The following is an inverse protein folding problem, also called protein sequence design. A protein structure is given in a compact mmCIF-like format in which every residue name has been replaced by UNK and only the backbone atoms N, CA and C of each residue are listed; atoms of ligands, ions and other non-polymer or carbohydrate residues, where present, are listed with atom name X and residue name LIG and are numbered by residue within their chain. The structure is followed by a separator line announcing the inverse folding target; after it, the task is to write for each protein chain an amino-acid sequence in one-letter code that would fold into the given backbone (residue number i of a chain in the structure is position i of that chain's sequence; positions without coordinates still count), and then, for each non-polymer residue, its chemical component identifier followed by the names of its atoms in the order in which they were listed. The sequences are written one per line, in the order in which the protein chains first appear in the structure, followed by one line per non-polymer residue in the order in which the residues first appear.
data_IF_042142705436
#
_entry.id   IF_042142705436
#
_cell.length_a   1.000
_cell.length_b   1.000
_cell.length_c   1.000
_cell.angle_alpha   90.00
_cell.angle_beta   90.00
_cell.angle_gamma   90.00
#
_symmetry.space_group_name_H-M   'P 1'
#
loop_
_entity.id
_entity.type
_entity.pdbx_description
1 polymer ?
#
# COMPACT_ATOMS: atom_id res chain seq x y z
N UNK A 1 -20.30 -8.79 8.87
CA UNK A 1 -21.53 -9.50 8.75
C UNK A 1 -21.67 -11.45 8.80
N UNK A 2 -21.70 -12.37 9.74
CA UNK A 2 -21.19 -13.24 9.16
C UNK A 2 -22.56 -14.14 8.92
N UNK A 3 -22.77 -14.43 7.50
CA UNK A 3 -24.02 -15.30 6.44
C UNK A 3 -23.71 -16.47 7.15
N UNK A 4 -25.12 -17.29 7.55
CA UNK A 4 -25.05 -18.51 7.67
C UNK A 4 -24.72 -19.75 6.29
N UNK A 5 -24.38 -20.58 6.40
CA UNK A 5 -24.37 -21.54 5.00
C UNK A 5 -25.57 -21.59 4.50
N UNK A 6 -26.68 -21.40 5.08
CA UNK A 6 -27.90 -21.22 4.55
C UNK A 6 -28.12 -20.46 3.62
N UNK A 7 -27.73 -19.42 4.72
CA UNK A 7 -27.73 -17.86 3.57
C UNK A 7 -27.23 -17.73 2.57
N UNK A 8 -25.99 -18.11 2.63
CA UNK A 8 -24.99 -18.44 1.51
C UNK A 8 -25.18 -18.87 0.02
N UNK A 9 -25.98 -19.90 0.60
CA UNK A 9 -26.22 -20.77 -0.40
C UNK A 9 -27.49 -20.59 -1.16
N UNK A 10 -28.96 -19.87 -0.37
CA UNK A 10 -29.93 -19.13 -1.05
C UNK A 10 -29.79 -18.00 -1.84
N UNK A 11 -28.50 -17.18 -1.28
CA UNK A 11 -28.44 -15.85 -2.22
C UNK A 11 -28.02 -16.12 -3.17
N UNK A 12 -26.83 -17.18 -3.22
CA UNK A 12 -26.00 -17.78 -4.44
C UNK A 12 -27.06 -18.36 -5.20
N UNK A 13 -27.36 -19.38 -5.05
CA UNK A 13 -28.93 -19.80 -6.15
C UNK A 13 -29.73 -18.63 -6.50
N UNK A 14 -29.93 -17.93 -5.94
CA UNK A 14 -30.87 -16.51 -6.48
C UNK A 14 -30.31 -15.85 -7.34
N UNK A 15 -29.16 -15.28 -6.93
CA UNK A 15 -28.04 -14.92 -8.17
C UNK A 15 -27.69 -15.40 -9.15
N UNK A 16 -27.83 -17.16 -9.02
CA UNK A 16 -27.40 -17.93 -10.71
C UNK A 16 -28.65 -17.79 -11.42
N UNK A 17 -29.97 -18.07 -10.33
CA UNK A 17 -31.22 -17.95 -11.50
C UNK A 17 -31.28 -16.68 -12.36
N UNK A 18 -30.97 -15.26 -11.68
CA UNK A 18 -31.12 -14.39 -12.43
C UNK A 18 -29.89 -13.56 -11.90
N UNK A 19 -28.88 -14.20 -13.10
CA UNK A 19 -27.46 -12.90 -13.03
C UNK A 19 -27.82 -11.83 -13.24
N UNK A 20 -27.19 -10.59 -12.54
CA UNK A 20 -27.04 -9.71 -12.82
C UNK A 20 -25.65 -8.54 -13.44
N UNK A 21 -25.37 -7.74 -13.43
CA UNK A 21 -23.56 -7.36 -13.98
C UNK A 21 -23.13 -7.05 -13.00
N UNK A 22 -21.87 -7.18 -12.60
CA UNK A 22 -21.43 -7.40 -11.68
C UNK A 22 -21.00 -6.31 -10.83
N UNK A 23 -21.31 -4.89 -11.58
CA UNK A 23 -21.17 -3.92 -10.95
C UNK A 23 -22.14 -3.36 -10.17
N UNK A 24 -23.59 -4.10 -9.75
CA UNK A 24 -24.45 -3.69 -8.79
C UNK A 24 -24.38 -3.71 -7.29
N UNK A 25 -24.42 -2.76 -6.64
CA UNK A 25 -23.74 -2.51 -5.44
C UNK A 25 -23.66 -3.76 -4.56
N UNK A 26 -25.14 -4.42 -4.09
CA UNK A 26 -25.68 -5.35 -3.19
C UNK A 26 -24.97 -6.70 -3.52
N UNK A 27 -24.58 -6.97 -5.07
CA UNK A 27 -23.58 -8.30 -5.49
C UNK A 27 -22.74 -7.75 -4.92
N UNK A 28 -22.02 -7.02 -5.11
CA UNK A 28 -20.60 -6.53 -4.97
C UNK A 28 -20.19 -6.63 -3.76
N UNK A 29 -20.98 -6.16 -2.90
CA UNK A 29 -21.36 -6.06 -1.59
C UNK A 29 -20.64 -7.71 -0.62
N UNK A 30 -21.89 -8.36 -1.24
CA UNK A 30 -22.12 -9.64 -0.66
C UNK A 30 -20.75 -10.71 -1.10
N UNK A 31 -20.42 -10.43 -2.45
CA UNK A 31 -19.14 -11.31 -2.85
C UNK A 31 -18.21 -10.48 -2.42
N UNK A 32 -18.07 -9.47 -1.87
CA UNK A 32 -16.37 -9.00 -1.29
C UNK A 32 -16.35 -9.43 0.32
N UNK A 33 -17.54 -9.71 1.11
CA UNK A 33 -17.94 -10.19 1.94
C UNK A 33 -17.75 -11.61 1.71
N UNK A 34 -18.15 -12.30 0.88
CA UNK A 34 -17.63 -13.95 0.85
C UNK A 34 -16.48 -13.94 0.75
N UNK A 35 -15.88 -13.29 -0.27
CA UNK A 35 -14.04 -13.55 -0.66
C UNK A 35 -13.37 -12.90 1.07
N UNK A 36 -13.81 -11.89 1.70
CA UNK A 36 -12.95 -12.07 3.39
C UNK A 36 -13.64 -13.32 3.74
N UNK A 37 -14.65 -13.68 3.71
CA UNK A 37 -15.15 -14.76 4.74
C UNK A 37 -14.49 -16.06 4.29
N UNK A 38 -13.95 -16.07 2.97
CA UNK A 38 -12.76 -17.46 2.35
C UNK A 38 -11.50 -17.09 2.83
N UNK A 39 -11.10 -15.75 3.02
CA UNK A 39 -9.32 -15.32 3.52
C UNK A 39 -9.30 -15.98 4.97
N UNK A 40 -10.24 -15.47 5.46
CA UNK A 40 -10.80 -15.53 7.28
C UNK A 40 -10.76 -17.45 7.96
N UNK A 41 -11.17 -17.93 6.57
CA UNK A 41 -12.05 -19.47 7.24
C UNK A 41 -10.40 -20.42 7.70
N UNK A 42 -10.52 -21.33 7.82
CA UNK A 42 -9.15 -21.69 8.24
C UNK A 42 -9.40 -23.35 8.36
N UNK A 43 -10.90 -24.34 8.41
CA UNK A 43 -11.28 -25.11 7.57
C UNK A 43 -11.52 -25.43 6.80
N UNK A 44 -10.58 -26.01 5.80
CA UNK A 44 -10.75 -26.76 4.21
C UNK A 44 -11.85 -26.85 3.61
N UNK A 45 -12.73 -27.85 4.44
CA UNK A 45 -13.92 -27.28 3.81
C UNK A 45 -15.00 -26.43 3.88
N UNK A 46 -15.12 -26.12 4.43
CA UNK A 46 -15.54 -24.64 4.84
C UNK A 46 -15.17 -23.55 3.79
N UNK A 47 -14.06 -23.48 3.63
CA UNK A 47 -13.05 -22.93 2.25
C UNK A 47 -13.30 -23.13 0.83
N UNK A 48 -13.92 -24.63 0.88
CA UNK A 48 -13.94 -25.42 -0.28
C UNK A 48 -15.58 -24.71 -1.04
N UNK A 49 -16.17 -24.83 0.16
CA UNK A 49 -17.84 -24.19 -0.17
C UNK A 49 -17.67 -22.71 -0.07
N UNK A 50 -17.07 -21.98 0.30
CA UNK A 50 -17.32 -20.74 -0.07
C UNK A 50 -16.67 -20.31 -1.59
N UNK A 51 -15.60 -20.82 -1.64
CA UNK A 51 -14.57 -20.88 -3.01
C UNK A 51 -15.68 -21.57 -4.32
N UNK A 52 -16.60 -22.50 -3.80
CA UNK A 52 -17.56 -22.86 -4.95
C UNK A 52 -18.65 -21.62 -5.26
N UNK A 53 -18.53 -20.97 -4.09
CA UNK A 53 -20.17 -20.28 -4.13
C UNK A 53 -19.76 -18.81 -4.72
N UNK A 54 -18.46 -18.24 -4.30
CA UNK A 54 -17.41 -17.14 -5.23
C UNK A 54 -17.47 -17.78 -7.02
N UNK A 55 -17.07 -18.93 -7.08
CA UNK A 55 -16.81 -19.44 -8.21
C UNK A 55 -18.45 -19.30 -8.86
N UNK A 56 -19.35 -19.89 -8.53
CA UNK A 56 -21.04 -19.89 -9.16
C UNK A 56 -21.09 -18.51 -9.64
N UNK A 57 -21.12 -17.53 -8.55
CA UNK A 57 -21.25 -15.87 -8.95
C UNK A 57 -20.50 -15.14 -9.25
N UNK A 58 -19.21 -15.39 -9.74
CA UNK A 58 -18.42 -15.07 -10.65
C UNK A 58 -18.21 -15.30 -11.98
N UNK A 59 -18.82 -16.22 -12.33
CA UNK A 59 -18.95 -17.49 -13.88
C UNK A 59 -20.85 -16.85 -14.46
N UNK A 60 -21.61 -17.11 -13.23
CA UNK A 60 -22.87 -16.54 -13.80
C UNK A 60 -22.86 -14.73 -14.14
N UNK A 61 -22.25 -14.00 -13.00
CA UNK A 61 -22.09 -12.46 -13.17
C UNK A 61 -21.50 -12.04 -14.87
N UNK A 62 -20.97 -12.92 -15.54
CA UNK A 62 -20.33 -12.02 -16.60
C UNK A 62 -19.02 -11.46 -16.19
N UNK A 63 -18.32 -11.59 -15.07
CA UNK A 63 -17.22 -10.83 -14.34
C UNK A 63 -16.10 -11.05 -15.25
N UNK A 64 -15.00 -9.96 -16.19
CA UNK A 64 -13.85 -10.46 -16.83
C UNK A 64 -12.78 -10.51 -15.47
N UNK A 65 -11.77 -10.67 -16.02
CA UNK A 65 -10.63 -10.32 -15.23
C UNK A 65 -10.39 -8.80 -14.65
N UNK A 66 -10.61 -8.36 -14.99
CA UNK A 66 -10.77 -6.64 -14.34
C UNK A 66 -11.50 -6.25 -13.07
N UNK A 67 -12.73 -7.56 -13.43
CA UNK A 67 -13.70 -7.02 -12.46
C UNK A 67 -13.15 -7.79 -11.03
N UNK A 68 -12.50 -9.00 -11.29
CA UNK A 68 -12.34 -9.90 -10.45
C UNK A 68 -10.99 -8.83 -9.80
N UNK A 69 -10.11 -8.77 -10.21
CA UNK A 69 -8.93 -7.90 -9.80
C UNK A 69 -9.40 -7.12 -8.71
N UNK A 70 -10.51 -5.64 -9.22
CA UNK A 70 -10.58 -4.96 -8.58
C UNK A 70 -11.80 -5.74 -7.16
N UNK A 71 -12.17 -6.63 -7.60
CA UNK A 71 -13.09 -7.08 -5.91
C UNK A 71 -11.57 -8.02 -5.19
N UNK A 72 -10.51 -8.43 -5.61
CA UNK A 72 -9.32 -8.78 -4.21
C UNK A 72 -8.94 -7.61 -4.14
N UNK A 73 -8.59 -6.16 -4.84
CA UNK A 73 -7.99 -4.97 -4.43
C UNK A 73 -9.06 -4.82 -3.47
N UNK A 74 -10.67 -4.25 -4.03
CA UNK A 74 -11.52 -3.68 -2.61
C UNK A 74 -11.34 -4.53 -1.37
N UNK A 75 -11.17 -5.91 -1.49
CA UNK A 75 -11.12 -6.10 -0.70
C UNK A 75 -9.65 -6.29 0.32
N UNK A 76 -9.22 -5.89 0.11
CA UNK A 76 -7.58 -5.52 0.40
C UNK A 76 -7.71 -4.30 1.25
N UNK A 77 -8.21 -3.66 0.50
CA UNK A 77 -8.61 -2.14 1.35
C UNK A 77 -9.45 -2.03 2.51
N UNK A 78 -10.40 -3.26 2.36
CA UNK A 78 -11.52 -3.47 3.95
C UNK A 78 -10.36 -4.15 4.57
N UNK A 79 -9.78 -4.84 4.50
CA UNK A 79 -9.13 -5.54 5.18
C UNK A 79 -7.54 -4.95 6.23
N UNK A 80 -7.04 -3.80 5.04
CA UNK A 80 -6.05 -2.75 5.54
C UNK A 80 -6.88 -2.16 6.95
N UNK A 81 -7.69 -1.39 6.35
CA UNK A 81 -8.87 -0.55 6.68
C UNK A 81 -9.23 -1.31 8.49
N UNK A 82 -9.19 -2.52 8.65
CA UNK A 82 -9.41 -3.60 9.47
C UNK A 82 -8.50 -3.63 10.74
N UNK A 83 -7.12 -3.12 9.95
CA UNK A 83 -5.84 -3.55 10.64
C UNK A 83 -5.64 -5.00 10.52
N UNK A 84 -6.49 -5.52 9.20
CA UNK A 84 -6.09 -6.95 8.80
C UNK A 84 -5.02 -7.49 8.20
N UNK A 85 -3.80 -7.16 8.10
CA UNK A 85 -2.31 -6.95 7.10
C UNK A 85 -2.16 -8.30 6.60
N UNK A 86 -2.51 -9.53 7.16
CA UNK A 86 -2.11 -10.72 6.50
C UNK A 86 -3.54 -10.86 5.47
N UNK A 87 -4.71 -10.70 5.87
CA UNK A 87 -5.77 -10.69 4.91
C UNK A 87 -5.92 -9.66 3.99
N UNK A 88 -4.91 -8.42 4.02
CA UNK A 88 -4.78 -7.29 3.32
C UNK A 88 -3.80 -7.65 1.66
N UNK A 89 -2.76 -8.56 2.46
CA UNK A 89 -1.52 -8.91 1.95
C UNK A 89 -1.96 -10.11 1.16
N UNK A 90 -2.89 -10.98 1.16
CA UNK A 90 -3.55 -12.19 0.48
C UNK A 90 -4.29 -11.79 -0.71
N UNK A 91 -5.68 -10.99 -0.04
CA UNK A 91 -6.00 -10.01 -1.03
C UNK A 91 -5.28 -9.18 -2.52
N UNK A 92 -4.29 -8.54 -2.04
CA UNK A 92 -3.70 -7.97 -2.88
C UNK A 92 -2.73 -8.63 -4.14
N UNK A 93 -2.15 -9.95 -3.31
CA UNK A 93 -1.42 -11.07 -4.40
C UNK A 93 -2.28 -11.58 -4.60
N UNK A 94 -3.49 -12.02 -4.58
CA UNK A 94 -4.78 -12.09 -5.28
C UNK A 94 -5.29 -11.55 -6.84
N UNK A 95 -5.43 -9.59 -6.46
CA UNK A 95 -5.49 -9.11 -7.76
C UNK A 95 -4.07 -8.91 -8.32
N UNK A 96 -2.89 -9.16 -7.71
CA UNK A 96 -1.59 -9.03 -8.51
C UNK A 96 -1.80 -10.16 -9.50
N UNK A 97 -2.03 -11.70 -9.11
CA UNK A 97 -2.04 -12.64 -9.27
C UNK A 97 -2.94 -12.98 -10.75
N UNK A 98 -3.97 -11.61 -11.06
CA UNK A 98 -5.55 -11.85 -11.72
C UNK A 98 -4.53 -10.80 -12.97
N UNK A 99 -3.89 -9.68 -13.06
CA UNK A 99 -3.87 -8.94 -14.03
C UNK A 99 -2.53 -8.54 -13.89
N UNK A 100 -1.73 -8.19 -12.64
CA UNK A 100 -0.68 -7.80 -12.48
C UNK A 100 -0.59 -6.21 -12.82
N UNK A 101 -1.28 -5.58 -12.62
CA UNK A 101 -0.75 -4.02 -12.91
C UNK A 101 -0.63 -3.44 -11.79
N UNK A 102 0.77 -2.52 -12.30
CA UNK A 102 1.36 -1.56 -11.36
C UNK A 102 0.51 -1.27 -10.14
N UNK A 103 -0.46 -0.76 -10.39
CA UNK A 103 -1.35 -0.26 -9.33
C UNK A 103 -1.25 -1.19 -7.84
N UNK A 104 -1.79 -2.44 -8.24
CA UNK A 104 -1.78 -3.57 -7.09
C UNK A 104 -0.91 -4.11 -6.88
N UNK A 105 0.11 -4.32 -7.62
CA UNK A 105 1.58 -4.63 -6.72
C UNK A 105 2.01 -3.56 -6.35
N UNK A 106 1.76 -2.07 -6.26
CA UNK A 106 2.19 -1.06 -5.34
C UNK A 106 1.33 -1.23 -4.09
N UNK A 107 0.03 -1.34 -4.39
CA UNK A 107 -0.59 -1.68 -2.82
C UNK A 107 -0.35 -3.10 -2.02
N UNK A 108 0.62 -4.18 -3.28
CA UNK A 108 0.71 -5.14 -1.99
C UNK A 108 2.27 -4.74 -1.75
N UNK A 109 3.26 -3.91 -2.41
CA UNK A 109 4.21 -3.50 -1.64
C UNK A 109 4.40 -2.79 -0.59
N UNK A 110 3.12 -1.86 -0.52
CA UNK A 110 3.01 -1.24 0.42
C UNK A 110 2.45 -2.27 1.70
N UNK A 111 1.37 -3.06 2.14
CA UNK A 111 1.05 -3.50 2.88
C UNK A 111 2.15 -4.57 3.27
N UNK A 112 3.28 -5.41 2.20
CA UNK A 112 4.43 -5.88 2.92
C UNK A 112 5.08 -5.33 3.59
N UNK A 113 5.88 -3.93 3.09
CA UNK A 113 6.39 -3.17 3.87
C UNK A 113 6.30 -3.09 5.07
N UNK A 114 4.98 -2.66 5.61
CA UNK A 114 4.53 -2.49 6.77
C UNK A 114 4.28 -3.69 7.88
N UNK A 115 4.93 -5.21 7.68
CA UNK A 115 5.22 -6.05 8.05
C UNK A 115 6.03 -6.45 9.28
N UNK A 116 5.35 -6.09 10.44
CA UNK A 116 6.29 -6.76 11.82
C UNK A 116 7.84 -7.18 11.46
N UNK A 117 8.12 -8.22 10.61
CA UNK A 117 8.48 -9.08 10.07
C UNK A 117 9.13 -9.39 9.38
N UNK A 118 9.85 -7.72 8.10
CA UNK A 118 10.34 -7.49 7.13
C UNK A 118 11.76 -8.62 7.00
N UNK A 119 11.90 -9.78 6.48
CA UNK A 119 13.16 -10.62 6.05
C UNK A 119 13.70 -9.84 4.67
N UNK A 120 15.06 -10.20 4.90
CA UNK A 120 15.67 -9.82 3.50
C UNK A 120 14.87 -10.46 2.14
N UNK A 121 14.48 -11.37 2.03
CA UNK A 121 13.87 -12.44 1.10
C UNK A 121 12.51 -11.04 0.49
N UNK A 122 12.05 -10.82 1.64
CA UNK A 122 10.57 -9.98 1.39
C UNK A 122 10.83 -9.03 1.23
N UNK A 123 11.93 -7.92 1.27
CA UNK A 123 12.64 -7.18 1.04
C UNK A 123 12.51 -6.89 -0.23
N UNK A 124 13.39 -7.74 -0.97
CA UNK A 124 13.33 -8.19 -2.28
C UNK A 124 12.51 -8.32 -3.29
N UNK A 125 11.21 -9.32 -2.67
CA UNK A 125 9.87 -8.96 -3.32
C UNK A 125 9.17 -7.69 -3.53
N UNK A 126 9.19 -7.13 -2.30
CA UNK A 126 8.65 -5.82 -2.71
C UNK A 126 9.62 -4.58 -3.43
N UNK A 127 11.05 -4.58 -3.81
CA UNK A 127 11.71 -4.42 -4.41
C UNK A 127 11.73 -4.12 -6.30
N UNK A 128 11.08 -5.78 -6.34
CA UNK A 128 10.66 -6.16 -7.70
C UNK A 128 9.12 -6.13 -7.93
N UNK A 129 8.14 -5.94 -7.19
CA UNK A 129 6.77 -5.07 -7.21
C UNK A 129 7.16 -3.55 -7.97
N UNK A 130 7.96 -2.97 -7.14
CA UNK A 130 7.61 -1.62 -7.29
C UNK A 130 8.95 -1.28 -8.64
N UNK A 131 9.86 -1.84 -9.25
CA UNK A 131 10.57 -2.04 -10.10
C UNK A 131 10.21 -1.01 -11.10
N UNK A 132 9.22 -1.39 -11.84
CA UNK A 132 8.55 -0.90 -12.70
C UNK A 132 8.17 0.63 -12.61
N UNK A 133 7.54 0.44 -11.86
CA UNK A 133 7.15 2.22 -11.42
C UNK A 133 8.20 3.63 -10.94
N UNK A 134 9.35 2.35 -10.52
CA UNK A 134 10.32 3.80 -10.40
C UNK A 134 11.29 3.73 -12.02
N UNK A 135 10.69 3.14 -12.91
CA UNK A 135 11.76 3.78 -14.68
C UNK A 135 10.65 4.69 -15.11
N UNK A 136 9.28 4.50 -14.92
CA UNK A 136 7.83 5.68 -15.25
C UNK A 136 8.22 6.62 -14.45
N UNK A 137 8.71 6.34 -12.92
CA UNK A 137 8.50 8.02 -11.97
C UNK A 137 7.61 7.69 -11.47
N UNK A 138 6.42 6.36 -11.24
CA UNK A 138 5.07 6.55 -10.65
C UNK A 138 4.77 6.80 -9.04
N UNK A 139 4.37 8.08 -8.55
CA UNK A 139 4.76 8.79 -7.45
C UNK A 139 4.49 7.59 -5.95
N UNK A 140 3.38 6.59 -6.01
CA UNK A 140 3.07 5.94 -4.88
C UNK A 140 4.57 4.73 -5.10
N UNK A 141 4.97 4.68 -5.86
CA UNK A 141 6.42 3.31 -6.03
C UNK A 141 7.25 3.55 -5.78
N UNK A 142 7.80 5.37 -5.97
CA UNK A 142 8.62 5.69 -5.30
C UNK A 142 8.83 6.03 -4.24
N UNK A 143 7.94 6.40 -3.31
CA UNK A 143 7.32 6.78 -2.08
C UNK A 143 8.07 5.83 -1.57
N UNK A 144 6.98 4.30 -1.79
CA UNK A 144 7.15 3.10 -1.30
C UNK A 144 8.69 2.87 -1.18
N UNK A 145 9.27 3.01 -1.75
CA UNK A 145 10.79 2.31 -2.38
C UNK A 145 11.21 2.99 -1.45
N UNK A 146 11.35 4.09 -1.38
CA UNK A 146 12.05 5.12 -0.16
C UNK A 146 11.90 4.76 0.74
N UNK A 147 10.59 4.49 1.76
CA UNK A 147 10.20 3.77 2.62
C UNK A 147 11.09 2.52 2.81
N UNK A 148 11.02 1.56 1.77
CA UNK A 148 11.89 0.51 1.78
C UNK A 148 13.58 1.19 2.41
N UNK A 149 14.11 1.66 1.92
CA UNK A 149 15.69 2.07 1.46
C UNK A 149 15.61 2.66 3.26
N UNK A 150 14.91 3.62 3.47
CA UNK A 150 14.96 4.40 4.45
C UNK A 150 14.69 4.37 6.03
N UNK A 151 13.33 3.43 6.09
CA UNK A 151 12.98 2.96 7.50
C UNK A 151 13.17 1.39 7.69
N UNK A 152 12.91 0.45 6.32
CA UNK A 152 13.05 -0.68 6.52
C UNK A 152 15.32 -1.54 6.69
N UNK A 153 16.00 -1.00 6.02
CA UNK A 153 17.09 -0.72 5.48
C UNK A 153 17.83 0.37 6.67
N UNK A 154 17.88 1.39 5.95
CA UNK A 154 18.00 2.61 7.30
C UNK A 154 19.60 2.59 7.69
N UNK A 155 20.30 2.33 6.43
CA UNK A 155 21.62 2.80 6.60
C UNK A 155 21.86 4.36 6.07
N UNK A 156 23.08 5.16 6.17
CA UNK A 156 23.02 6.29 5.81
C UNK A 156 23.19 6.21 4.47
N UNK A 157 23.34 5.42 3.49
CA UNK A 157 23.74 5.87 2.09
C UNK A 157 22.12 4.95 1.65
N UNK A 158 21.33 4.27 2.80
CA UNK A 158 20.09 4.34 2.11
C UNK A 158 19.22 5.35 2.16
N UNK A 159 19.31 6.03 2.88
CA UNK A 159 18.66 6.88 2.97
C UNK A 159 19.09 8.07 2.09
N UNK A 160 19.93 8.09 1.96
CA UNK A 160 20.78 9.01 0.22
C UNK A 160 20.15 8.63 -0.61
N UNK A 161 20.12 7.39 -0.85
CA UNK A 161 19.11 6.56 -2.16
C UNK A 161 17.19 7.33 -2.34
N UNK A 162 16.66 6.94 -1.01
CA UNK A 162 15.56 6.92 -0.52
C UNK A 162 15.27 8.58 -1.08
N UNK A 163 16.28 9.77 -0.48
CA UNK A 163 16.49 11.18 -1.24
C UNK A 163 16.46 11.32 -2.55
N UNK A 164 17.02 10.55 -3.26
CA UNK A 164 17.23 11.02 -4.70
C UNK A 164 15.63 10.18 -5.15
N UNK A 165 14.85 9.14 -4.88
CA UNK A 165 13.60 9.20 -4.91
C UNK A 165 12.21 9.74 -4.78
N UNK A 166 12.45 10.36 -3.61
CA UNK A 166 11.79 11.26 -3.35
C UNK A 166 11.38 12.37 -4.08
N UNK A 167 13.07 13.09 -4.58
CA UNK A 167 13.29 14.28 -5.46
C UNK A 167 12.67 13.88 -6.89
N UNK A 168 12.45 12.67 -7.23
CA UNK A 168 11.58 12.37 -8.61
C UNK A 168 10.36 12.52 -8.61
N UNK A 169 9.24 12.81 -7.12
CA UNK A 169 7.97 12.62 -7.51
C UNK A 169 7.54 14.31 -7.73
N UNK A 170 6.45 14.11 -8.84
CA UNK A 170 5.97 15.60 -9.24
C UNK A 170 4.77 16.03 -8.00
N UNK A 171 5.09 17.09 -8.45
CA UNK A 171 3.92 18.51 -7.30
C UNK A 171 2.44 17.94 -7.55
N UNK A 172 1.95 17.59 -8.73
CA UNK A 172 0.25 17.14 -8.86
C UNK A 172 0.13 15.49 -8.73
N UNK A 173 0.68 14.40 -7.81
CA UNK A 173 0.19 13.30 -7.51
C UNK A 173 -0.80 13.31 -6.49
N UNK A 174 -1.41 12.46 -6.94
CA UNK A 174 -2.81 11.47 -5.72
C UNK A 174 -2.27 11.35 -4.93
N UNK A 175 -0.63 10.52 -4.66
CA UNK A 175 0.49 10.11 -3.77
C UNK A 175 0.07 11.02 -2.61
N UNK A 176 0.55 12.45 -2.66
CA UNK A 176 0.88 13.16 -2.11
C UNK A 176 -0.74 13.56 -0.82
N UNK A 177 -1.82 13.63 -1.22
CA UNK A 177 -2.61 13.66 -0.47
C UNK A 177 -3.01 12.13 0.03
N UNK A 178 -2.61 11.12 -0.05
CA UNK A 178 -2.52 9.71 0.60
C UNK A 178 -1.60 9.83 1.54
N UNK A 179 -0.33 9.79 1.61
CA UNK A 179 0.42 9.88 2.47
C UNK A 179 -0.32 11.35 3.69
N UNK A 180 -0.72 12.51 3.11
CA UNK A 180 -1.49 13.20 4.04
C UNK A 180 -2.70 13.00 5.09
N UNK A 181 -3.19 11.97 4.19
CA UNK A 181 -4.68 11.18 5.58
C UNK A 181 -3.77 10.53 6.10
N UNK A 182 -3.06 9.71 5.48
CA UNK A 182 -2.08 9.04 6.62
C UNK A 182 -1.42 9.61 7.86
N UNK A 183 -1.05 10.90 7.63
CA UNK A 183 -0.44 11.86 8.52
C UNK A 183 -1.46 12.10 9.58
N UNK A 184 -2.77 12.43 9.15
CA UNK A 184 -3.85 13.31 9.92
C UNK A 184 -4.21 11.92 10.71
N UNK A 185 -4.19 10.57 10.29
CA UNK A 185 -4.74 9.61 11.17
C UNK A 185 -3.39 9.20 12.42
N UNK A 186 -2.27 10.22 12.23
CA UNK A 186 -1.38 9.55 13.17
C UNK A 186 -0.49 8.61 13.05
N UNK A 187 -0.18 8.33 11.40
CA UNK A 187 0.72 7.50 11.22
C UNK A 187 2.23 8.69 10.65
N UNK A 188 3.16 7.91 11.31
CA UNK A 188 4.84 8.43 11.51
C UNK A 188 4.89 8.62 9.97
N UNK A 189 4.56 7.73 9.29
CA UNK A 189 5.08 7.52 7.92
C UNK A 189 4.52 8.93 6.79
N UNK A 190 3.08 9.49 6.81
CA UNK A 190 2.50 10.32 6.32
C UNK A 190 3.47 11.45 7.05
N UNK A 191 3.60 11.80 8.45
CA UNK A 191 4.73 12.92 8.74
C UNK A 191 5.92 13.11 7.63
N UNK A 192 6.63 11.93 7.87
CA UNK A 192 8.00 11.27 7.07
C UNK A 192 7.97 11.81 5.83
N UNK A 193 6.88 11.21 4.82
CA UNK A 193 6.90 11.75 3.79
C UNK A 193 6.47 13.09 3.05
N UNK A 194 5.64 13.66 4.02
CA UNK A 194 5.23 15.40 4.11
C UNK A 194 6.84 16.47 4.45
N UNK A 195 7.29 15.76 5.43
CA UNK A 195 8.70 16.59 5.79
C UNK A 195 9.44 16.26 4.42
N UNK A 196 9.47 15.27 3.80
CA UNK A 196 10.67 14.63 2.76
C UNK A 196 10.04 15.69 1.13
N UNK A 197 9.23 15.54 0.97
CA UNK A 197 8.32 16.57 -0.14
C UNK A 197 8.23 17.92 0.14
N UNK A 198 8.30 18.23 1.34
CA UNK A 198 8.17 19.71 1.72
C UNK A 198 9.66 20.30 1.61
N UNK A 199 11.27 19.19 1.97
CA UNK A 199 12.57 19.94 1.74
C UNK A 199 12.80 19.39 0.28
N UNK A 200 12.15 19.03 -0.47
CA UNK A 200 12.28 18.97 -2.00
C UNK A 200 11.19 19.97 -2.82
N UNK A 201 10.90 20.43 -2.05
CA UNK A 201 9.94 21.69 -2.47
C UNK A 201 8.91 21.35 -3.85
N UNK A 202 8.51 19.63 -3.34
CA UNK A 202 7.68 18.94 -4.45
C UNK A 202 5.95 19.56 -3.24
N UNK A 203 6.31 20.00 -2.18
CA UNK A 203 5.26 20.66 -1.79
C UNK A 203 5.39 22.25 -0.73
N UNK A 204 5.01 23.27 -1.16
CA UNK A 204 5.56 24.29 -0.55
C UNK A 204 5.51 24.25 0.64
N UNK A 205 3.72 24.05 1.24
CA UNK A 205 3.57 23.54 2.92
C UNK A 205 2.85 22.56 2.51
N UNK A 206 3.18 22.03 4.24
CA UNK A 206 2.37 20.22 4.38
C UNK A 206 0.75 20.59 5.13
N UNK A 207 -0.17 20.29 4.82
CA UNK A 207 -1.13 20.03 5.55
C UNK A 207 -1.35 19.55 6.78
N UNK A 208 0.03 19.09 7.22
CA UNK A 208 0.06 18.57 8.48
C UNK A 208 0.56 19.19 9.71
N UNK A 209 1.09 20.62 8.91
CA UNK A 209 1.83 21.05 9.79
C UNK A 209 2.96 22.21 9.31
N UNK A 210 3.63 22.53 9.98
CA UNK A 210 5.26 23.31 10.16
C UNK A 210 6.11 22.29 9.82
N UNK A 211 7.73 22.54 9.64
CA UNK A 211 8.61 21.45 8.98
C UNK A 211 9.20 21.35 10.07
N UNK A 212 9.07 22.07 11.24
CA UNK A 212 9.89 21.83 12.68
C UNK A 212 8.61 20.59 13.16
N UNK A 213 7.45 20.80 13.48
CA UNK A 213 6.16 19.92 13.88
C UNK A 213 6.47 18.71 12.98
N UNK A 214 6.80 18.64 11.75
CA UNK A 214 7.08 16.91 10.87
C UNK A 214 7.98 16.55 11.24
N UNK A 215 9.57 17.49 11.56
CA UNK A 215 10.81 17.01 12.02
C UNK A 215 10.72 16.32 13.59
N UNK A 216 9.77 16.82 14.32
CA UNK A 216 9.51 16.40 15.78
C UNK A 216 8.74 15.42 15.70
N UNK A 217 7.73 15.06 15.06
CA UNK A 217 7.05 13.80 15.02
C UNK A 217 7.99 12.31 14.46
N UNK A 218 8.84 12.62 13.19
CA UNK A 218 9.69 11.93 12.40
C UNK A 218 10.81 11.70 13.47
N UNK A 219 11.59 12.44 14.12
CA UNK A 219 12.95 12.24 14.78
C UNK A 219 12.73 11.52 16.34
N UNK A 220 11.15 11.68 16.81
CA UNK A 220 10.73 11.09 17.75
C UNK A 220 10.73 9.27 17.83
N UNK A 221 10.09 9.27 16.32
CA UNK A 221 9.35 7.55 15.94
C UNK A 221 10.83 7.01 15.39
N UNK A 222 11.45 7.93 14.49
CA UNK A 222 12.92 7.13 13.91
C UNK A 222 13.63 7.56 14.65
N UNK A 223 14.68 7.22 15.49
CA UNK A 223 15.33 7.58 16.18
C UNK A 223 17.13 8.06 15.62
N UNK A 224 17.35 7.17 14.06
CA UNK A 224 18.42 7.26 13.78
C UNK A 224 18.20 8.17 12.17
N UNK A 225 17.09 8.39 11.76
CA UNK A 225 16.20 9.31 10.62
C UNK A 225 17.70 10.17 10.56
N UNK A 226 18.30 10.77 9.55
CA UNK A 226 18.89 12.10 9.16
C UNK A 226 19.16 13.24 9.29
N UNK A 227 20.13 13.93 10.30
CA UNK A 227 19.17 15.49 10.45
C UNK A 227 19.50 16.43 9.83
N UNK A 228 20.19 15.86 8.93
CA UNK A 228 19.74 17.13 7.46
C UNK A 228 18.32 17.20 6.92
N UNK A 229 17.80 15.87 6.92
CA UNK A 229 16.34 15.91 6.67
C UNK A 229 15.50 16.98 6.92
N UNK A 230 15.91 17.92 8.48
CA UNK A 230 14.88 19.09 8.66
C UNK A 230 15.33 20.15 7.87
N UNK A 231 16.45 20.21 7.14
CA UNK A 231 16.66 21.61 6.41
C UNK A 231 16.14 21.64 4.80
N UNK A 232 16.50 22.31 4.29
CA UNK A 232 16.12 22.29 2.76
C UNK A 232 17.46 21.74 2.03
N UNK A 233 17.30 21.16 0.83
CA UNK A 233 18.35 20.18 0.06
C UNK A 233 19.23 21.94 -0.43
N UNK A 234 19.00 23.09 -0.12
CA UNK A 234 19.71 24.32 -0.73
C UNK A 234 20.41 24.66 0.27
N UNK A 235 20.59 24.04 1.52
CA UNK A 235 20.82 24.71 3.05
C UNK A 235 21.61 23.55 3.51
N UNK A 236 22.52 22.29 2.40
CA UNK A 236 23.28 21.21 3.28
C UNK A 236 24.27 22.28 3.66
N UNK A 237 25.01 22.05 4.51
CA UNK A 237 26.57 22.43 4.73
C UNK A 237 27.22 21.59 3.69
N UNK A 238 28.75 22.30 3.11
CA UNK A 238 29.12 21.52 1.96
C UNK A 238 29.87 20.34 2.76
N UNK A 239 30.10 19.09 2.35
CA UNK A 239 30.71 17.93 3.01
C UNK A 239 32.07 18.72 3.22
N UNK A 240 32.55 18.14 4.58
CA UNK A 240 33.94 18.51 5.22
C UNK A 240 34.84 18.09 4.26
N UNK A 241 35.26 19.62 3.48
CA UNK A 241 36.37 19.18 2.69
C UNK A 241 37.67 17.97 3.78
N UNK A 242 37.48 17.15 3.23
CA UNK A 242 39.03 16.52 4.05
C UNK A 242 39.86 17.12 4.09
N UNK A 243 40.71 17.78 4.82
CA UNK A 243 41.74 18.96 4.52
C UNK A 243 43.03 17.50 4.70
N UNK A 244 43.57 16.92 3.46
CA UNK A 244 44.62 16.85 3.34
C UNK A 244 45.74 17.33 3.99
N UNK A 245 45.88 17.34 4.89
CA UNK A 245 47.23 17.67 5.79
C UNK A 245 48.17 16.64 5.53
N UNK A 246 49.39 17.66 4.37
CA UNK A 246 50.34 17.09 5.00
C UNK A 246 51.01 16.35 3.78
#
# INVERSE_FOLDING_TARGET
MQYTEREILERTNRFCENPKPFFLSDEREFLQNLVLDLLHENDPTNKAGLFVSIFKIITASSADKDDIAMLFRSVGFTAYENEEYDIAEAAFKGAVAINNELADRNNLAYVMRKSKNLSGARIKEVIDLLSDGIQIKEPYCLINMALVFSVALGTDSDWEIADTLIAMVQTDSSAINWWQELGEKDDTEGYLVHLWLNRHKVIAESGLGTRQFLWEKVSTAYPNVPVWLKTDVDQEPEPAQDSEQD
#
